data_IF_406159456020
#
_entry.id   IF_406159456020
#
_cell.length_a   1.000
_cell.length_b   1.000
_cell.length_c   1.000
_cell.angle_alpha   90.00
_cell.angle_beta   90.00
_cell.angle_gamma   90.00
#
_symmetry.space_group_name_H-M   'P 1'
#
loop_
_entity.id
_entity.type
_entity.pdbx_description
1 polymer ?
#
# COMPACT_ATOMS: atom_id res chain seq x y z
N UNK A 1 15.02 58.32 18.25
CA UNK A 1 13.61 57.66 18.05
C UNK A 1 12.88 58.53 16.80
N UNK A 2 11.78 57.03 15.88
CA UNK A 2 10.89 57.72 14.89
C UNK A 2 11.89 57.44 13.59
N UNK A 3 11.64 56.43 12.65
CA UNK A 3 12.25 56.08 11.22
C UNK A 3 10.92 55.46 10.77
N UNK A 4 9.73 55.84 9.91
CA UNK A 4 8.36 55.89 10.06
C UNK A 4 8.24 54.58 8.61
N UNK A 5 7.05 54.39 8.67
CA UNK A 5 5.99 53.76 7.97
C UNK A 5 6.19 53.92 6.28
N UNK A 6 6.67 52.64 5.34
CA UNK A 6 5.67 53.14 3.88
C UNK A 6 5.18 51.47 3.47
N UNK A 7 3.79 51.83 3.74
CA UNK A 7 2.98 50.64 2.54
C UNK A 7 2.94 50.78 1.61
N UNK A 8 3.27 49.83 0.98
CA UNK A 8 2.79 49.66 -0.40
C UNK A 8 1.65 48.01 -0.63
N UNK A 9 0.81 48.39 -0.15
CA UNK A 9 -0.28 47.25 -0.63
C UNK A 9 -0.37 47.21 -2.03
N UNK A 10 -1.15 45.75 -2.63
CA UNK A 10 -1.16 45.32 -4.15
C UNK A 10 0.11 44.92 -4.86
N UNK A 11 0.13 43.53 -5.30
CA UNK A 11 -0.74 43.12 -6.29
C UNK A 11 -1.08 41.81 -5.95
N UNK A 12 -2.65 41.29 -6.15
CA UNK A 12 -3.29 39.92 -5.80
C UNK A 12 -3.15 39.81 -7.20
N UNK A 13 -2.84 38.27 -7.57
CA UNK A 13 -3.63 37.65 -8.71
C UNK A 13 -2.82 36.42 -8.81
N UNK A 14 -3.09 35.21 -8.43
CA UNK A 14 -2.79 33.71 -9.32
C UNK A 14 -2.92 32.59 -8.31
N UNK A 15 -4.87 32.49 -7.78
CA UNK A 15 -5.26 31.63 -8.82
C UNK A 15 -5.31 30.21 -9.33
N UNK A 16 -5.28 29.55 -8.37
CA UNK A 16 -5.98 27.93 -8.79
C UNK A 16 -5.50 27.42 -9.77
N UNK A 17 -5.42 26.27 -9.47
CA UNK A 17 -4.75 24.99 -9.86
C UNK A 17 -3.69 24.13 -9.62
N UNK A 18 -4.16 23.07 -8.85
CA UNK A 18 -3.81 21.71 -8.11
C UNK A 18 -4.73 20.86 -7.38
N UNK A 19 -6.04 21.10 -8.01
CA UNK A 19 -6.56 20.17 -7.15
C UNK A 19 -7.46 19.03 -8.73
N UNK A 20 -6.96 18.52 -9.06
CA UNK A 20 -7.54 17.61 -9.84
C UNK A 20 -6.34 16.38 -10.22
N UNK A 21 -6.04 15.26 -9.97
CA UNK A 21 -5.61 14.00 -9.83
C UNK A 21 -4.74 13.41 -9.23
N UNK A 22 -5.56 13.04 -7.53
CA UNK A 22 -5.05 11.97 -6.97
C UNK A 22 -6.39 11.29 -6.45
N UNK A 23 -7.33 10.65 -7.50
CA UNK A 23 -8.52 9.81 -7.37
C UNK A 23 -8.44 8.95 -8.00
N UNK A 24 -7.99 8.07 -8.32
CA UNK A 24 -8.30 6.63 -9.51
C UNK A 24 -7.38 5.74 -8.88
N UNK A 25 -6.69 5.08 -7.35
CA UNK A 25 -6.09 4.09 -7.25
C UNK A 25 -6.88 2.82 -6.15
N UNK A 26 -8.20 3.55 -5.97
CA UNK A 26 -8.85 2.92 -4.30
C UNK A 26 -9.42 1.25 -4.85
N UNK A 27 -10.13 1.39 -6.00
CA UNK A 27 -10.66 0.50 -6.99
C UNK A 27 -9.92 -0.81 -6.87
N UNK A 28 -8.74 -0.96 -7.54
CA UNK A 28 -8.05 -1.70 -7.87
C UNK A 28 -6.95 -2.19 -6.83
N UNK A 29 -7.22 -1.77 -5.47
CA UNK A 29 -6.94 -2.42 -3.92
C UNK A 29 -7.81 -2.90 -3.17
N UNK A 30 -8.85 -2.71 -3.67
CA UNK A 30 -10.36 -3.05 -2.50
C UNK A 30 -10.24 -5.08 -3.38
N UNK A 31 -10.22 -4.82 -4.81
CA UNK A 31 -10.81 -5.90 -5.45
C UNK A 31 -8.92 -6.72 -5.18
N UNK A 32 -8.07 -6.17 -5.41
CA UNK A 32 -6.49 -7.03 -5.65
C UNK A 32 -6.77 -7.49 -3.53
N UNK A 33 -7.18 -6.79 -3.05
CA UNK A 33 -6.77 -7.23 -1.32
C UNK A 33 -7.83 -8.56 -1.43
N UNK A 34 -8.85 -8.86 -2.04
CA UNK A 34 -9.78 -10.17 -2.01
C UNK A 34 -9.13 -11.07 -2.72
N UNK A 35 -8.68 -11.05 -3.82
CA UNK A 35 -7.74 -12.11 -4.11
C UNK A 35 -6.39 -12.00 -3.94
N UNK A 36 -5.34 -11.24 -3.39
CA UNK A 36 -4.62 -11.41 -3.08
C UNK A 36 -4.96 -12.18 -1.38
N UNK A 37 -5.81 -11.89 -0.64
CA UNK A 37 -5.99 -12.60 0.64
C UNK A 37 -6.30 -14.16 0.14
N UNK A 38 -6.98 -14.05 -0.45
CA UNK A 38 -7.92 -15.85 -1.00
C UNK A 38 -6.32 -16.37 -1.19
N UNK A 39 -5.25 -15.78 -1.82
CA UNK A 39 -4.26 -16.33 -2.46
C UNK A 39 -3.21 -16.66 -1.09
N UNK A 40 -3.36 -15.60 -0.17
CA UNK A 40 -2.51 -15.70 0.58
C UNK A 40 -2.71 -16.63 1.95
N UNK A 41 -4.33 -16.87 1.66
CA UNK A 41 -4.58 -18.19 2.69
C UNK A 41 -4.11 -19.41 2.37
N UNK A 42 -4.18 -19.61 0.80
CA UNK A 42 -3.92 -21.04 0.42
C UNK A 42 -2.62 -21.30 -0.04
N UNK A 43 -1.44 -19.89 0.15
CA UNK A 43 -0.38 -20.31 0.58
C UNK A 43 0.12 -20.75 1.83
N UNK A 44 -0.41 -19.71 3.08
CA UNK A 44 -0.59 -20.11 4.02
C UNK A 44 -1.07 -22.02 5.15
N UNK A 45 -1.78 -21.89 4.41
CA UNK A 45 -2.77 -23.26 4.40
C UNK A 45 -1.58 -24.42 4.06
N UNK A 46 -1.21 -24.14 2.25
CA UNK A 46 -0.28 -24.90 2.02
C UNK A 46 1.16 -25.44 2.61
N UNK A 47 1.51 -24.17 4.04
CA UNK A 47 2.26 -24.31 4.27
C UNK A 47 2.41 -24.90 5.78
N UNK A 48 0.94 -24.88 6.38
CA UNK A 48 0.55 -25.51 8.18
C UNK A 48 1.32 -23.86 9.02
N UNK A 49 0.84 -23.09 8.33
CA UNK A 49 0.83 -21.84 9.39
C UNK A 49 -0.48 -22.30 10.69
N UNK A 50 0.11 -21.99 11.89
CA UNK A 50 -1.18 -22.15 12.87
C UNK A 50 -2.16 -20.59 12.63
N UNK A 51 -1.58 -19.49 12.41
CA UNK A 51 -3.07 -18.69 12.12
C UNK A 51 -2.89 -18.30 10.23
N UNK A 52 -3.71 -18.79 9.56
CA UNK A 52 -3.47 -18.26 8.10
C UNK A 52 -4.16 -17.34 7.70
N UNK A 53 -5.57 -16.97 8.60
CA UNK A 53 -6.20 -15.67 8.50
C UNK A 53 -4.81 -14.20 8.59
N UNK A 54 -4.09 -15.00 10.05
CA UNK A 54 -3.25 -13.68 10.20
C UNK A 54 -2.03 -13.36 8.62
N UNK A 55 -1.63 -14.44 8.72
CA UNK A 55 -0.77 -14.39 7.00
C UNK A 55 -1.08 -13.83 5.74
N UNK A 56 -2.71 -14.53 5.62
CA UNK A 56 -3.09 -13.91 4.35
C UNK A 56 -3.07 -12.17 4.05
N UNK A 57 -3.82 -11.33 5.60
CA UNK A 57 -4.44 -10.12 5.90
C UNK A 57 -2.88 -9.59 5.83
N UNK A 58 -1.77 -9.95 6.36
CA UNK A 58 -0.19 -9.47 5.57
C UNK A 58 0.41 -9.37 4.49
N UNK A 59 -0.12 -10.57 4.18
CA UNK A 59 0.14 -10.63 2.49
C UNK A 59 -0.20 -10.02 1.51
N UNK A 60 -1.95 -9.52 1.81
CA UNK A 60 -2.43 -8.67 1.12
C UNK A 60 -2.51 -7.46 0.79
N UNK A 61 -1.57 -6.63 2.00
CA UNK A 61 -1.09 -5.37 2.04
C UNK A 61 0.07 -5.06 1.06
N UNK A 62 0.90 -6.54 1.30
CA UNK A 62 2.33 -6.43 0.50
C UNK A 62 1.96 -7.30 -1.04
N UNK A 63 1.22 -8.24 -1.13
CA UNK A 63 0.76 -8.69 -2.70
C UNK A 63 0.94 -7.78 -3.68
N UNK A 64 1.25 -8.27 -5.06
CA UNK A 64 0.82 -7.47 -6.06
C UNK A 64 0.59 -8.76 -7.03
N UNK A 65 0.02 -8.21 -7.96
CA UNK A 65 0.25 -9.27 -9.24
C UNK A 65 1.26 -9.42 -10.25
N UNK A 66 1.40 -10.08 -10.75
CA UNK A 66 2.80 -10.55 -11.44
C UNK A 66 2.41 -11.65 -12.27
N UNK A 67 3.50 -11.61 -13.46
CA UNK A 67 3.02 -12.39 -14.52
C UNK A 67 4.17 -13.22 -14.80
N UNK A 68 4.61 -14.48 -14.12
CA UNK A 68 5.45 -15.47 -14.17
C UNK A 68 5.27 -16.36 -15.71
N UNK A 69 6.44 -16.58 -15.98
CA UNK A 69 6.56 -17.19 -17.42
C UNK A 69 5.45 -18.28 -17.74
N UNK A 70 4.97 -18.85 -16.77
CA UNK A 70 4.32 -20.47 -16.55
C UNK A 70 2.64 -19.99 -16.27
N UNK A 71 2.92 -18.69 -15.74
CA UNK A 71 1.44 -18.66 -14.90
C UNK A 71 1.22 -16.91 -14.61
N UNK A 72 -0.02 -16.61 -15.43
CA UNK A 72 -0.11 -15.29 -15.49
C UNK A 72 -1.34 -14.38 -14.42
N UNK A 73 -0.91 -13.41 -14.09
CA UNK A 73 -1.73 -13.06 -12.97
C UNK A 73 -1.90 -13.66 -11.98
N UNK A 74 -0.47 -14.34 -11.01
CA UNK A 74 -0.93 -14.84 -9.88
C UNK A 74 0.14 -13.53 -8.74
N UNK A 75 -0.58 -13.93 -7.66
CA UNK A 75 -0.42 -13.16 -6.40
C UNK A 75 1.07 -13.67 -5.99
N UNK A 76 2.01 -12.47 -5.82
CA UNK A 76 3.48 -12.32 -5.33
C UNK A 76 3.71 -11.41 -3.92
N UNK A 77 4.11 -11.44 -2.96
CA UNK A 77 4.33 -10.83 -1.98
C UNK A 77 5.76 -10.49 -2.17
N UNK A 78 6.49 -9.40 -2.74
CA UNK A 78 8.33 -9.00 -2.44
C UNK A 78 8.98 -9.48 -1.19
N UNK A 79 9.45 -10.64 -0.78
CA UNK A 79 10.02 -11.38 0.72
C UNK A 79 11.14 -9.85 0.91
N UNK A 80 10.78 -8.68 1.41
CA UNK A 80 11.52 -7.65 1.45
C UNK A 80 11.63 -7.41 3.25
N UNK A 81 12.17 -6.61 4.16
CA UNK A 81 12.30 -6.23 5.39
C UNK A 81 10.81 -5.91 5.74
N UNK A 82 10.48 -5.31 4.91
CA UNK A 82 8.99 -4.85 5.34
C UNK A 82 7.80 -6.18 5.61
N UNK A 83 7.72 -6.66 4.67
CA UNK A 83 6.77 -7.84 4.78
C UNK A 83 7.17 -8.62 5.47
N UNK A 84 8.40 -9.14 5.84
CA UNK A 84 9.03 -10.12 7.14
C UNK A 84 8.78 -9.52 8.33
N UNK A 85 9.22 -8.28 8.44
CA UNK A 85 9.00 -7.33 9.95
C UNK A 85 7.47 -7.18 10.41
N UNK A 86 6.45 -7.15 9.36
CA UNK A 86 5.15 -7.17 9.58
C UNK A 86 4.71 -8.29 9.99
N UNK A 87 5.08 -9.54 9.36
CA UNK A 87 4.31 -11.13 9.64
C UNK A 87 4.89 -11.35 10.88
N UNK A 88 6.34 -10.57 11.31
CA UNK A 88 7.22 -11.15 12.64
C UNK A 88 6.18 -10.32 13.60
N UNK A 89 5.79 -9.03 13.46
CA UNK A 89 4.89 -7.90 14.45
C UNK A 89 3.67 -8.93 14.93
N UNK A 90 2.99 -9.05 13.70
CA UNK A 90 1.40 -9.72 13.88
C UNK A 90 1.41 -10.96 13.75
N UNK A 91 2.34 -11.71 13.28
CA UNK A 91 1.69 -13.48 13.24
C UNK A 91 2.76 -13.94 14.09
N UNK A 92 3.97 -13.29 14.55
CA UNK A 92 5.14 -14.31 14.88
C UNK A 92 5.23 -15.29 13.69
N UNK A 93 5.24 -15.24 12.84
CA UNK A 93 5.94 -15.96 11.66
C UNK A 93 7.26 -15.66 11.29
N UNK A 94 8.45 -15.96 11.63
CA UNK A 94 10.00 -16.10 10.99
C UNK A 94 9.67 -16.25 9.36
N UNK A 95 10.16 -15.73 8.75
CA UNK A 95 10.25 -16.94 7.07
C UNK A 95 11.61 -15.93 6.30
#
# INVERSE_FOLDING_TARGET
MTGAISRRHMTAAAVLMFALGWGAASEAQAQATSGAYRAGLKIAQSRNYSNPDCYARVFSRHARRDNHLDKKNYWSARTGTAFKGELWSECRISR
#
